data_IF_824641055490
#
_entry.id   IF_824641055490
#
_cell.length_a   1.000
_cell.length_b   1.000
_cell.length_c   1.000
_cell.angle_alpha   90.00
_cell.angle_beta   90.00
_cell.angle_gamma   90.00
#
_symmetry.space_group_name_H-M   'P 1'
#
loop_
_entity.id
_entity.type
_entity.pdbx_description
1 polymer ?
#
# COMPACT_ATOMS: atom_id res chain seq x y z
N UNK A 1 3.42 16.14 3.59
CA UNK A 1 4.77 15.97 3.91
C UNK A 1 4.97 14.53 2.92
N UNK A 2 5.68 14.75 2.15
CA UNK A 2 6.12 13.59 1.41
C UNK A 2 7.68 12.75 2.31
N UNK A 3 8.28 13.89 2.94
CA UNK A 3 9.85 14.29 3.70
C UNK A 3 9.57 13.64 4.80
N UNK A 4 8.65 13.52 5.51
CA UNK A 4 7.78 13.04 6.74
C UNK A 4 7.42 11.53 6.21
N UNK A 5 6.36 11.63 5.28
CA UNK A 5 6.35 9.57 5.15
C UNK A 5 7.97 8.94 4.94
N UNK A 6 8.43 9.48 4.23
CA UNK A 6 10.01 8.56 4.16
C UNK A 6 10.81 8.48 5.51
N UNK A 7 10.96 9.40 6.07
CA UNK A 7 11.43 9.75 7.75
C UNK A 7 10.24 8.55 8.12
N UNK A 8 9.18 8.66 8.67
CA UNK A 8 8.29 7.62 9.18
C UNK A 8 8.56 6.44 8.75
N UNK A 9 8.81 5.70 7.55
CA UNK A 9 8.68 4.56 7.20
C UNK A 9 10.40 3.87 7.60
N UNK A 10 11.59 5.16 7.60
CA UNK A 10 12.89 4.65 7.98
C UNK A 10 12.71 4.66 9.31
N UNK A 11 12.04 5.24 10.07
CA UNK A 11 11.93 4.68 11.98
C UNK A 11 11.59 3.34 12.28
N UNK A 12 10.20 3.03 10.96
CA UNK A 12 9.77 1.34 11.33
C UNK A 12 10.40 0.59 11.11
N UNK A 13 11.72 0.77 10.27
CA UNK A 13 12.45 -0.28 9.90
C UNK A 13 13.00 -0.20 10.73
N UNK A 14 14.30 0.90 11.71
CA UNK A 14 14.91 0.64 12.34
C UNK A 14 14.04 0.02 13.73
N UNK A 15 13.19 0.54 13.83
CA UNK A 15 12.36 -0.35 15.11
C UNK A 15 11.91 -1.74 15.19
N UNK A 16 11.81 -2.38 14.02
CA UNK A 16 11.91 -3.94 13.61
C UNK A 16 12.80 -4.17 12.18
N UNK A 17 13.86 -4.51 12.08
CA UNK A 17 14.98 -4.88 11.86
C UNK A 17 14.56 -5.75 10.80
N UNK A 18 13.77 -6.75 11.39
CA UNK A 18 14.22 -8.33 10.91
C UNK A 18 12.82 -8.91 10.62
N UNK A 19 11.76 -7.52 10.89
CA UNK A 19 10.05 -7.79 10.29
C UNK A 19 10.06 -7.08 9.05
N UNK A 20 9.44 -7.84 7.66
CA UNK A 20 8.50 -7.10 6.71
C UNK A 20 7.80 -6.17 6.94
N UNK A 21 7.84 -5.02 6.16
CA UNK A 21 6.97 -3.76 6.68
C UNK A 21 5.63 -3.73 5.64
N UNK A 22 4.56 -3.57 6.22
CA UNK A 22 3.72 -3.54 5.10
C UNK A 22 2.97 -1.92 5.06
N UNK A 23 3.13 -1.16 4.24
CA UNK A 23 2.28 0.39 4.46
C UNK A 23 0.72 0.61 3.93
N UNK A 24 -0.27 0.48 5.14
CA UNK A 24 -1.22 0.56 5.01
C UNK A 24 -2.04 1.98 4.38
N UNK A 25 -2.35 1.76 2.87
CA UNK A 25 -2.51 3.10 2.20
C UNK A 25 -4.38 3.03 2.02
N UNK A 26 -5.38 1.99 2.64
CA UNK A 26 -6.62 2.24 2.36
C UNK A 26 -7.14 3.69 2.55
N UNK A 27 -8.35 3.89 2.62
CA UNK A 27 -9.22 5.19 2.46
C UNK A 27 -8.29 6.23 1.75
N UNK A 28 -7.78 6.21 0.79
CA UNK A 28 -7.10 7.41 -0.23
C UNK A 28 -5.66 7.61 0.47
N UNK A 29 -4.82 6.68 1.40
CA UNK A 29 -3.63 7.03 2.21
C UNK A 29 -4.05 7.77 3.14
N UNK A 30 -5.20 7.37 4.03
CA UNK A 30 -5.91 8.21 5.15
C UNK A 30 -6.05 9.67 5.02
N UNK A 31 -6.65 9.88 3.64
CA UNK A 31 -6.69 11.62 3.24
C UNK A 31 -5.53 11.96 2.72
N UNK A 32 -4.15 11.34 2.36
CA UNK A 32 -3.23 12.19 2.42
C UNK A 32 -2.76 12.13 0.45
N UNK A 33 -3.97 11.58 -0.42
CA UNK A 33 -3.87 11.00 -1.36
C UNK A 33 -2.57 9.99 -2.11
N UNK A 34 -3.19 8.84 -2.56
CA UNK A 34 -2.51 7.67 -3.08
C UNK A 34 -1.42 8.00 -3.75
N UNK A 35 -1.23 8.81 -4.82
CA UNK A 35 -0.33 8.87 -6.34
C UNK A 35 1.26 8.97 -5.37
N UNK A 36 1.52 10.41 -4.87
CA UNK A 36 2.43 11.02 -4.20
C UNK A 36 3.04 9.95 -3.12
N UNK A 37 2.26 9.23 -1.71
CA UNK A 37 2.16 8.23 -1.18
C UNK A 37 2.70 7.14 -1.56
N UNK A 38 2.16 6.27 -2.49
CA UNK A 38 2.86 5.13 -2.76
C UNK A 38 4.34 5.36 -3.42
N UNK A 39 4.50 6.29 -4.12
CA UNK A 39 6.38 6.53 -4.59
C UNK A 39 6.78 7.15 -3.14
N UNK A 40 6.74 7.74 -2.10
CA UNK A 40 6.94 8.14 -0.74
C UNK A 40 7.06 7.01 0.50
N UNK A 41 6.65 5.67 -0.12
CA UNK A 41 6.74 4.34 0.58
C UNK A 41 7.38 2.69 -0.11
N UNK A 42 8.40 3.57 -1.39
CA UNK A 42 9.15 2.58 -2.06
C UNK A 42 9.71 1.93 -1.07
N UNK A 43 9.85 1.89 0.28
CA UNK A 43 10.66 1.31 0.78
C UNK A 43 10.06 0.51 1.27
N UNK A 44 8.43 0.08 1.57
CA UNK A 44 8.08 -0.71 1.60
C UNK A 44 7.78 -2.50 0.95
N UNK A 45 8.10 -3.46 2.43
CA UNK A 45 7.88 -5.02 1.68
C UNK A 45 6.77 -5.34 0.74
N UNK A 46 5.56 -4.16 0.96
CA UNK A 46 4.31 -4.45 0.72
C UNK A 46 3.73 -2.74 0.86
N UNK A 47 2.34 -2.64 0.11
CA UNK A 47 1.33 -1.81 0.24
C UNK A 47 0.09 -2.94 0.56
N UNK A 48 -0.48 -2.16 1.98
CA UNK A 48 -1.88 -2.74 1.88
C UNK A 48 -2.97 -1.55 2.17
N UNK A 49 -3.85 -2.40 1.21
CA UNK A 49 -5.24 -1.77 1.01
C UNK A 49 -6.20 -2.33 1.51
N UNK A 50 -7.63 -1.80 1.50
CA UNK A 50 -8.98 -2.31 1.97
C UNK A 50 -9.76 -3.16 0.91
N UNK A 51 -9.53 -2.84 0.05
CA UNK A 51 -10.69 -2.98 -1.68
C UNK A 51 -9.98 -2.65 -3.13
N UNK A 52 -10.29 -3.78 -3.89
CA UNK A 52 -9.93 -4.10 -5.25
C UNK A 52 -9.84 -2.80 -6.04
N UNK A 53 -10.85 -2.01 -5.10
CA UNK A 53 -10.51 -0.72 -6.16
C UNK A 53 -9.54 0.29 -5.87
N UNK A 54 -8.97 0.15 -4.48
CA UNK A 54 -8.38 1.04 -3.82
C UNK A 54 -6.64 0.64 -4.22
N UNK A 55 -6.54 -0.97 -4.53
CA UNK A 55 -5.52 -1.83 -5.10
C UNK A 55 -5.41 -1.40 -6.75
N UNK A 56 -6.30 -1.15 -7.61
CA UNK A 56 -6.25 -0.66 -8.91
C UNK A 56 -5.50 0.47 -8.84
N UNK A 57 -6.08 1.74 -7.94
CA UNK A 57 -5.37 3.25 -8.02
C UNK A 57 -4.09 3.10 -7.13
N UNK A 58 -3.44 2.08 -6.32
CA UNK A 58 -2.35 1.52 -5.72
C UNK A 58 -1.38 1.54 -7.79
N UNK A 59 -2.21 0.46 -8.38
CA UNK A 59 -1.14 0.49 -9.46
C UNK A 59 -1.47 1.19 -10.19
N UNK A 60 -2.18 2.02 -10.34
CA UNK A 60 -1.94 3.42 -11.50
C UNK A 60 -0.81 4.58 -11.01
N UNK A 61 -0.62 4.62 -9.99
CA UNK A 61 -0.17 4.91 -9.45
C UNK A 61 1.60 5.30 -9.68
N UNK A 62 1.81 3.73 -10.02
CA UNK A 62 2.85 3.34 -11.12
C UNK A 62 3.78 1.98 -9.80
N UNK A 63 2.98 1.60 -8.65
CA UNK A 63 3.00 0.54 -7.64
C UNK A 63 3.42 -0.76 -8.17
N UNK A 64 4.84 -1.80 -8.45
CA UNK A 64 4.83 -2.69 -8.84
C UNK A 64 5.10 -3.89 -8.17
N UNK A 65 5.06 -3.20 -7.19
CA UNK A 65 5.24 -4.20 -5.45
C UNK A 65 4.12 -4.66 -5.44
N UNK A 66 4.45 -5.90 -4.14
CA UNK A 66 3.41 -6.64 -3.55
C UNK A 66 2.44 -5.62 -2.79
N UNK A 67 1.11 -6.28 -3.23
CA UNK A 67 -0.13 -5.59 -2.35
C UNK A 67 -0.75 -6.79 -1.27
N UNK A 68 -1.18 -6.06 -0.55
CA UNK A 68 -2.15 -7.33 0.38
C UNK A 68 -3.63 -6.45 0.54
N UNK A 69 -4.66 -7.20 0.31
CA UNK A 69 -6.24 -6.90 0.74
C UNK A 69 -6.25 -7.24 2.01
N UNK A 70 -6.72 -6.48 2.80
CA UNK A 70 -6.48 -6.17 4.06
C UNK A 70 -7.62 -7.26 4.06
N UNK A 71 -9.15 -6.75 3.89
CA UNK A 71 -10.44 -7.04 4.20
C UNK A 71 -10.82 -8.99 3.16
N UNK A 72 -9.87 -9.16 2.22
CA UNK A 72 -9.71 -10.52 1.69
C UNK A 72 -10.83 -9.50 0.31
N UNK A 73 -11.22 -10.74 -0.55
CA UNK A 73 -11.98 -10.46 -1.42
C UNK A 73 -13.51 -11.13 -1.07
N UNK A 74 -14.86 -9.99 -1.56
CA UNK A 74 -16.22 -10.16 -1.09
C UNK A 74 -16.89 -11.35 -1.61
N UNK A 75 -15.90 -11.87 -2.73
CA UNK A 75 -16.52 -13.23 -3.25
C UNK A 75 -15.42 -13.73 -4.55
N UNK A 76 -15.70 -14.98 -5.10
CA UNK A 76 -14.74 -15.05 -6.36
C UNK A 76 -14.76 -14.03 -7.48
N UNK A 77 -15.67 -13.55 -8.11
CA UNK A 77 -15.93 -12.48 -8.81
C UNK A 77 -14.98 -11.59 -8.68
N UNK A 78 -14.62 -10.56 -7.76
CA UNK A 78 -14.22 -9.63 -7.06
C UNK A 78 -12.04 -10.14 -7.38
N UNK A 79 -12.41 -11.52 -6.71
CA UNK A 79 -10.80 -12.16 -6.86
C UNK A 79 -10.26 -12.80 -8.39
N UNK A 80 -11.53 -13.45 -9.45
CA UNK A 80 -11.08 -12.79 -10.80
C UNK A 80 -10.64 -11.44 -11.32
N UNK A 81 -11.30 -10.53 -11.14
CA UNK A 81 -11.33 -9.10 -10.94
C UNK A 81 -9.65 -8.66 -10.48
N UNK A 82 -9.70 -8.93 -9.01
CA UNK A 82 -8.21 -8.46 -9.21
C UNK A 82 -6.87 -9.60 -9.68
N UNK A 83 -7.16 -10.90 -10.22
CA UNK A 83 -5.60 -11.60 -10.59
C UNK A 83 -5.62 -10.94 -12.22
N UNK A 84 -6.94 -9.90 -12.86
CA UNK A 84 -6.37 -9.43 -14.62
C UNK A 84 -5.36 -8.11 -14.81
#
# INVERSE_FOLDING_TARGET
DYDALRHNLAVVRRMAPDSQVASVVKADAYGHGIGGVARSLEGSDLLAVATVGEMRQVRDSGWGGRLLLLEGFAGPEEFDEAQA
#
